data_IF_666730158313
#
_entry.id   IF_666730158313
#
_cell.length_a   1.000
_cell.length_b   1.000
_cell.length_c   1.000
_cell.angle_alpha   90.00
_cell.angle_beta   90.00
_cell.angle_gamma   90.00
#
_symmetry.space_group_name_H-M   'P 1'
#
loop_
_entity.id
_entity.type
_entity.pdbx_description
1 polymer ?
#
# COMPACT_ATOMS: atom_id res chain seq x y z
N UNK A 1 -5.39 25.28 20.24
CA UNK A 1 -4.38 25.28 18.72
C UNK A 1 -5.06 26.85 18.57
N UNK A 2 -3.85 27.36 18.01
CA UNK A 2 -3.67 28.20 16.88
C UNK A 2 -4.14 28.27 15.37
N UNK A 3 -5.66 28.52 15.17
CA UNK A 3 -6.33 28.22 14.05
C UNK A 3 -5.51 29.10 12.73
N UNK A 4 -4.38 29.57 12.91
CA UNK A 4 -3.80 30.57 12.18
C UNK A 4 -2.95 30.05 11.42
N UNK A 5 -2.93 29.45 9.67
CA UNK A 5 -2.25 28.65 9.24
C UNK A 5 -0.60 29.22 9.23
N UNK A 6 0.54 27.98 9.59
CA UNK A 6 1.89 28.16 9.81
C UNK A 6 2.35 27.70 8.39
N UNK A 7 3.14 28.91 7.91
CA UNK A 7 4.07 28.09 6.76
C UNK A 7 5.55 27.72 7.23
N UNK A 8 5.97 26.68 6.66
CA UNK A 8 7.29 26.24 6.49
C UNK A 8 8.12 26.27 5.44
N UNK A 9 9.34 27.12 5.88
CA UNK A 9 9.97 27.08 4.46
C UNK A 9 11.07 25.75 4.69
N UNK A 10 11.45 25.32 3.17
CA UNK A 10 11.95 23.95 2.69
C UNK A 10 12.63 24.46 1.60
N UNK A 11 13.69 24.36 1.38
CA UNK A 11 14.97 24.50 0.21
C UNK A 11 14.68 23.45 -0.87
N UNK A 12 14.49 23.82 -2.37
CA UNK A 12 14.57 22.66 -2.93
C UNK A 12 15.80 22.09 -2.81
N UNK A 13 16.83 22.18 -2.30
CA UNK A 13 17.52 21.54 -2.49
C UNK A 13 17.70 20.26 -0.86
N UNK A 14 17.16 20.91 -0.10
CA UNK A 14 16.97 19.76 0.98
C UNK A 14 15.49 18.90 0.39
N UNK A 15 14.46 19.40 0.19
CA UNK A 15 13.23 18.39 -0.61
C UNK A 15 13.86 17.17 -1.72
N UNK A 16 14.74 17.79 -2.50
CA UNK A 16 15.29 17.16 -3.83
C UNK A 16 16.35 15.59 -3.49
N UNK A 17 17.07 16.03 -2.37
CA UNK A 17 18.42 15.33 -1.89
C UNK A 17 17.61 14.48 -1.18
N UNK A 18 16.47 14.61 -0.19
CA UNK A 18 15.25 13.25 0.35
C UNK A 18 14.53 12.93 -0.39
N UNK A 19 13.99 13.29 -1.38
CA UNK A 19 13.56 12.58 -2.53
C UNK A 19 14.57 11.97 -2.90
N UNK A 20 15.67 11.96 -3.20
CA UNK A 20 16.19 11.18 -4.04
C UNK A 20 17.30 9.93 -3.39
N UNK A 21 17.26 10.36 -1.99
CA UNK A 21 17.91 9.26 -1.19
C UNK A 21 16.60 8.08 -1.14
N UNK A 22 15.27 8.53 -0.82
CA UNK A 22 14.42 7.93 -0.67
C UNK A 22 14.01 6.92 -1.93
N UNK A 23 13.97 7.56 -3.37
CA UNK A 23 13.93 6.92 -4.34
C UNK A 23 14.73 5.47 -4.95
N UNK A 24 16.08 5.94 -4.61
CA UNK A 24 17.62 5.38 -4.11
C UNK A 24 16.80 3.96 -2.95
N UNK A 25 16.46 4.70 -2.08
CA UNK A 25 16.08 3.30 -1.23
C UNK A 25 15.13 2.82 -1.56
N UNK A 26 14.02 3.07 -2.22
CA UNK A 26 13.05 2.04 -2.94
C UNK A 26 12.88 1.58 -3.96
N UNK A 27 14.36 1.86 -4.78
CA UNK A 27 14.83 1.50 -6.42
C UNK A 27 13.50 1.74 -7.26
N UNK A 28 12.78 3.53 -6.96
CA UNK A 28 12.22 3.62 -7.42
C UNK A 28 12.25 3.91 -9.27
N UNK A 29 11.73 4.17 -10.20
CA UNK A 29 11.70 4.31 -11.49
C UNK A 29 10.71 4.96 -12.45
N UNK A 30 10.79 5.54 -13.52
CA UNK A 30 10.08 6.29 -14.27
C UNK A 30 8.79 5.27 -14.54
N UNK A 31 8.88 3.92 -14.00
CA UNK A 31 7.84 3.29 -14.79
C UNK A 31 6.83 2.75 -13.82
N UNK A 32 6.92 3.40 -12.20
CA UNK A 32 6.06 3.69 -11.38
C UNK A 32 4.99 4.64 -11.63
N UNK A 33 3.79 3.94 -11.15
CA UNK A 33 2.63 4.87 -11.29
C UNK A 33 2.04 4.94 -9.98
N UNK A 34 1.57 6.49 -9.52
CA UNK A 34 1.43 6.54 -8.07
C UNK A 34 0.15 7.72 -8.24
N UNK A 35 -0.99 7.49 -7.00
CA UNK A 35 -1.74 7.82 -6.96
C UNK A 35 -1.56 9.04 -5.84
N UNK A 36 -1.81 10.25 -6.05
CA UNK A 36 -1.40 11.30 -5.11
C UNK A 36 -2.85 11.67 -4.84
N UNK A 37 -3.49 11.48 -3.81
CA UNK A 37 -4.87 11.18 -3.22
C UNK A 37 -4.91 12.18 -1.76
N UNK A 38 -3.54 12.05 -0.94
CA UNK A 38 -3.57 12.84 0.42
C UNK A 38 -3.20 14.60 0.01
N UNK A 39 -4.02 15.42 0.67
CA UNK A 39 -3.89 16.49 0.92
C UNK A 39 -2.47 17.13 0.88
N UNK A 40 -2.13 18.22 -0.36
CA UNK A 40 -1.05 18.59 -0.63
C UNK A 40 -0.21 19.34 0.15
N UNK A 41 -0.99 20.37 1.32
CA UNK A 41 -0.54 20.67 2.34
C UNK A 41 0.61 19.59 3.06
N UNK A 42 0.69 17.74 3.15
CA UNK A 42 1.03 16.93 3.91
C UNK A 42 2.25 17.12 3.14
N UNK A 43 3.20 17.35 3.83
CA UNK A 43 4.87 16.87 3.75
C UNK A 43 5.18 15.35 3.18
N UNK A 44 4.54 14.47 3.41
CA UNK A 44 4.13 12.84 2.90
C UNK A 44 3.89 13.59 1.70
N UNK A 45 2.65 13.63 1.41
CA UNK A 45 2.43 13.98 0.20
C UNK A 45 2.85 15.07 -1.02
N UNK A 46 3.61 16.00 -0.13
CA UNK A 46 4.50 16.32 -0.96
C UNK A 46 5.99 15.84 -1.70
N UNK A 47 6.11 15.14 -0.69
CA UNK A 47 7.55 14.41 -0.77
C UNK A 47 7.49 13.02 -1.91
N UNK A 48 6.29 12.20 -1.25
CA UNK A 48 6.18 11.08 -2.05
C UNK A 48 5.39 11.07 -3.84
N UNK A 49 4.97 12.03 -3.51
CA UNK A 49 4.51 12.30 -5.01
C UNK A 49 5.32 13.31 -6.16
N UNK A 50 4.95 14.96 -5.33
CA UNK A 50 5.76 16.02 -6.63
C UNK A 50 7.04 16.04 -6.41
N UNK A 51 7.77 15.55 -5.16
CA UNK A 51 9.01 15.70 -5.33
C UNK A 51 9.86 14.52 -5.42
N UNK A 52 9.36 13.61 -5.16
CA UNK A 52 10.31 12.21 -5.67
C UNK A 52 9.76 11.98 -7.12
N UNK A 53 8.59 12.52 -8.21
CA UNK A 53 8.60 12.93 -9.53
C UNK A 53 9.94 13.49 -10.53
N UNK A 54 10.27 14.60 -9.64
CA UNK A 54 10.86 15.42 -10.42
C UNK A 54 12.14 14.26 -10.33
N UNK A 55 12.28 13.88 -9.65
CA UNK A 55 14.10 12.60 -9.11
C UNK A 55 13.87 11.64 -10.09
N UNK A 56 12.45 10.86 -10.43
CA UNK A 56 12.72 9.54 -10.81
C UNK A 56 11.93 9.62 -12.31
N UNK A 57 11.17 10.84 -12.69
CA UNK A 57 9.80 11.01 -13.70
C UNK A 57 9.03 9.82 -13.72
N UNK A 58 8.53 9.44 -12.55
CA UNK A 58 7.23 8.33 -12.67
C UNK A 58 5.81 9.32 -12.96
N UNK A 59 4.70 8.41 -13.49
CA UNK A 59 3.37 9.00 -13.34
C UNK A 59 3.00 9.46 -11.96
N UNK A 60 2.26 10.25 -11.71
CA UNK A 60 1.48 11.10 -11.02
C UNK A 60 0.13 11.01 -11.63
N UNK A 61 -0.96 9.82 -10.76
CA UNK A 61 -2.55 10.59 -11.14
C UNK A 61 -2.89 11.29 -9.68
N UNK A 62 -4.11 11.87 -10.23
CA UNK A 62 -4.94 12.17 -9.14
C UNK A 62 -6.24 11.97 -9.00
N UNK A 63 -6.82 12.19 -8.09
CA UNK A 63 -8.10 11.10 -7.84
C UNK A 63 -8.93 12.46 -8.43
N UNK A 64 -10.30 12.39 -8.69
CA UNK A 64 -11.68 13.32 -8.97
C UNK A 64 -11.96 14.28 -8.03
N UNK A 65 -12.14 13.11 -6.96
CA UNK A 65 -12.64 13.48 -5.22
C UNK A 65 -11.82 12.43 -4.40
N UNK A 66 -12.13 12.98 -3.23
CA UNK A 66 -11.95 12.15 -2.07
C UNK A 66 -12.65 10.46 -2.19
N UNK A 67 -13.97 11.20 -2.81
CA UNK A 67 -15.12 9.48 -3.00
C UNK A 67 -14.71 8.84 -4.42
N UNK A 68 -14.00 9.06 -5.27
CA UNK A 68 -13.08 8.50 -6.25
C UNK A 68 -12.13 7.67 -6.14
N UNK A 69 -11.17 7.92 -5.27
CA UNK A 69 -10.44 7.20 -4.73
C UNK A 69 -9.80 5.67 -4.70
N UNK A 70 -11.19 4.97 -4.54
CA UNK A 70 -10.92 3.87 -4.50
C UNK A 70 -11.10 3.15 -5.37
N UNK A 71 -12.33 3.69 -6.52
CA UNK A 71 -12.09 3.49 -7.63
C UNK A 71 -11.33 3.52 -8.53
N UNK A 72 -10.82 5.01 -8.70
CA UNK A 72 -9.39 5.10 -8.89
C UNK A 72 -8.21 4.58 -9.03
N UNK A 73 -7.97 3.66 -7.48
CA UNK A 73 -6.99 2.83 -7.28
C UNK A 73 -7.08 1.72 -7.70
N UNK A 74 -8.55 1.53 -8.16
CA UNK A 74 -8.44 -0.19 -8.61
C UNK A 74 -8.06 -0.19 -10.25
N UNK A 75 -8.89 1.30 -10.58
CA UNK A 75 -8.69 1.34 -12.34
C UNK A 75 -7.15 1.39 -12.89
N UNK A 76 -6.33 2.43 -12.05
CA UNK A 76 -4.91 2.87 -12.44
C UNK A 76 -4.02 1.74 -11.49
N UNK A 77 -4.32 1.35 -10.89
CA UNK A 77 -3.33 -0.15 -10.14
C UNK A 77 -2.09 0.39 -9.35
N UNK A 78 -1.65 1.65 -9.05
CA UNK A 78 -0.59 2.45 -8.51
C UNK A 78 0.32 1.51 -8.20
N UNK A 79 1.83 1.10 -8.97
CA UNK A 79 2.70 0.19 -8.22
C UNK A 79 3.35 1.25 -7.39
N UNK A 80 3.52 2.13 -6.67
CA UNK A 80 3.99 3.05 -6.09
C UNK A 80 2.72 3.50 -5.22
N UNK A 81 2.83 3.11 -3.99
CA UNK A 81 1.51 3.69 -3.08
C UNK A 81 1.78 4.10 -1.68
N UNK A 82 1.97 5.25 -1.18
CA UNK A 82 1.92 5.96 0.07
C UNK A 82 0.27 5.99 0.82
N UNK A 83 0.88 5.45 1.72
CA UNK A 83 -0.70 5.17 2.88
C UNK A 83 -0.44 5.39 4.15
N UNK A 84 -0.77 6.56 4.45
CA UNK A 84 -0.91 6.45 6.34
C UNK A 84 -1.64 5.16 6.94
N UNK A 85 -1.00 4.55 8.33
CA UNK A 85 -1.19 3.14 8.50
C UNK A 85 -3.50 3.22 8.90
N UNK A 86 -3.97 4.30 8.86
CA UNK A 86 -5.49 4.66 9.39
C UNK A 86 -6.39 4.62 8.02
N UNK A 87 -4.67 4.64 6.79
CA UNK A 87 -6.12 4.04 5.29
C UNK A 87 -6.04 2.98 4.92
N UNK A 88 -4.80 2.07 5.20
CA UNK A 88 -4.76 0.75 5.31
C UNK A 88 -5.83 -0.40 6.53
N UNK A 89 -5.74 0.64 7.41
CA UNK A 89 -6.91 0.27 8.41
C UNK A 89 -8.32 0.08 7.77
N UNK A 90 -8.49 0.88 7.23
CA UNK A 90 -9.85 1.40 6.37
C UNK A 90 -9.92 0.15 5.43
N UNK A 91 -8.96 0.42 4.47
CA UNK A 91 -8.92 -0.85 3.49
C UNK A 91 -9.22 -2.68 4.41
N UNK A 92 -8.60 -2.64 4.92
CA UNK A 92 -8.92 -3.77 5.93
C UNK A 92 -10.46 -4.25 6.56
N UNK A 93 -10.76 -2.98 7.11
CA UNK A 93 -12.05 -2.93 7.26
C UNK A 93 -13.01 -3.43 6.22
N UNK A 94 -12.84 -2.63 5.06
CA UNK A 94 -13.46 -2.76 3.70
C UNK A 94 -13.80 -4.13 3.47
N UNK A 95 -12.77 -4.93 3.49
CA UNK A 95 -12.44 -6.28 3.27
C UNK A 95 -13.11 -7.04 4.06
N UNK A 96 -13.12 -6.92 5.40
CA UNK A 96 -13.86 -7.76 6.80
C UNK A 96 -15.22 -7.72 6.59
N UNK A 97 -15.90 -6.31 6.04
CA UNK A 97 -17.55 -6.24 6.18
C UNK A 97 -17.86 -6.89 5.01
N UNK A 98 -17.09 -6.67 3.77
CA UNK A 98 -17.43 -7.36 2.27
C UNK A 98 -17.36 -9.13 2.83
N UNK A 99 -16.33 -9.48 3.32
CA UNK A 99 -16.15 -10.79 3.84
C UNK A 99 -17.64 -11.44 5.11
N UNK A 100 -17.86 -10.88 6.05
CA UNK A 100 -19.46 -10.83 6.84
C UNK A 100 -20.87 -11.26 5.84
N UNK A 101 -20.44 -10.25 4.93
CA UNK A 101 -22.03 -10.47 4.14
C UNK A 101 -21.86 -11.90 3.18
N UNK A 102 -20.17 -12.31 3.01
CA UNK A 102 -20.36 -13.79 1.85
C UNK A 102 -20.78 -15.15 2.99
N UNK A 103 -20.83 -15.48 1.51
CA UNK A 103 -21.79 -16.73 2.48
C UNK A 103 -20.78 -17.60 2.82
N UNK A 104 -20.87 -18.78 3.85
CA UNK A 104 -20.66 -18.81 4.83
C UNK A 104 -19.61 -20.16 3.83
N UNK A 105 -18.99 -20.66 2.88
CA UNK A 105 -18.16 -21.21 2.70
C UNK A 105 -16.95 -20.21 1.66
N UNK A 106 -17.53 -19.02 1.40
CA UNK A 106 -16.36 -18.05 1.11
C UNK A 106 -15.40 -17.58 2.36
N UNK A 107 -16.50 -17.35 3.11
CA UNK A 107 -16.03 -16.71 5.06
C UNK A 107 -15.19 -17.66 5.54
N UNK A 108 -14.86 -18.91 5.54
CA UNK A 108 -14.84 -20.25 6.27
C UNK A 108 -13.34 -20.95 5.13
N UNK A 109 -13.64 -20.16 3.86
CA UNK A 109 -11.94 -20.45 3.22
C UNK A 109 -11.07 -18.68 3.20
N UNK A 110 -12.10 -17.93 3.20
CA UNK A 110 -11.24 -17.02 3.94
C UNK A 110 -10.45 -17.22 4.88
N UNK A 111 -11.02 -17.59 5.83
CA UNK A 111 -10.63 -17.52 6.61
C UNK A 111 -9.04 -18.38 7.28
N UNK A 112 -9.61 -19.38 6.57
CA UNK A 112 -8.12 -20.42 6.30
C UNK A 112 -7.01 -19.78 5.59
N UNK A 113 -7.31 -19.38 4.33
CA UNK A 113 -6.33 -18.60 3.79
C UNK A 113 -5.43 -17.50 4.38
N UNK A 114 -6.42 -16.94 5.36
CA UNK A 114 -6.07 -16.06 6.08
C UNK A 114 -4.70 -16.44 7.10
N UNK A 115 -5.35 -17.20 8.01
CA UNK A 115 -3.88 -18.37 8.85
C UNK A 115 -3.00 -18.31 8.10
N UNK A 116 -3.13 -19.65 7.17
CA UNK A 116 -2.46 -19.86 6.43
C UNK A 116 -1.21 -18.69 5.70
N UNK A 117 -1.92 -16.81 5.51
CA UNK A 117 -0.89 -16.03 4.96
C UNK A 117 -0.43 -15.83 5.98
N UNK A 118 -0.55 -15.56 7.04
CA UNK A 118 0.18 -14.80 8.51
C UNK A 118 1.39 -15.96 8.79
N UNK A 119 1.23 -17.32 8.95
CA UNK A 119 2.16 -18.17 9.41
C UNK A 119 2.88 -18.64 8.13
N UNK A 120 2.88 -18.14 7.26
CA UNK A 120 3.97 -18.13 5.74
C UNK A 120 4.19 -17.16 5.42
N UNK A 121 3.45 -16.02 5.29
CA UNK A 121 4.28 -14.81 5.46
C UNK A 121 5.27 -14.22 6.38
N UNK A 122 4.96 -14.44 7.47
CA UNK A 122 6.04 -14.08 8.74
C UNK A 122 7.20 -14.85 8.48
N UNK A 123 7.57 -16.14 7.96
CA UNK A 123 8.77 -17.32 7.62
C UNK A 123 8.84 -16.26 6.31
N UNK A 124 8.76 -16.08 5.24
CA UNK A 124 8.98 -15.56 4.07
C UNK A 124 10.08 -14.25 4.16
N UNK A 125 9.03 -13.29 5.59
CA UNK A 125 9.53 -11.91 5.52
C UNK A 125 10.41 -12.14 6.95
N UNK A 126 11.14 -13.18 7.51
CA UNK A 126 12.02 -13.49 8.01
C UNK A 126 12.82 -14.17 7.18
N UNK A 127 12.77 -14.70 6.23
CA UNK A 127 13.66 -15.17 5.48
C UNK A 127 13.69 -16.85 5.56
N UNK A 128 12.85 -17.31 6.72
CA UNK A 128 13.11 -18.38 6.70
C UNK A 128 12.65 -19.59 5.43
N UNK A 129 13.28 -20.54 5.90
CA UNK A 129 12.34 -21.60 4.67
C UNK A 129 11.19 -22.51 4.81
N UNK A 130 10.51 -21.71 3.60
CA UNK A 130 8.23 -22.49 3.88
C UNK A 130 8.70 -23.73 3.36
N UNK A 131 7.88 -24.72 3.91
CA UNK A 131 7.65 -26.24 3.37
C UNK A 131 7.12 -25.80 2.11
N UNK A 132 7.14 -26.95 1.19
CA UNK A 132 7.12 -27.11 -0.28
C UNK A 132 5.43 -27.05 0.10
N UNK A 133 5.02 -28.01 0.89
CA UNK A 133 3.25 -27.94 0.80
C UNK A 133 2.75 -26.98 1.67
N UNK A 134 3.21 -26.06 2.59
CA UNK A 134 2.95 -24.20 2.83
C UNK A 134 2.85 -23.61 1.42
N UNK A 135 3.79 -23.41 0.82
CA UNK A 135 4.37 -22.98 -0.40
C UNK A 135 2.89 -23.26 -1.34
N UNK A 136 2.57 -24.81 -1.48
CA UNK A 136 1.73 -25.10 -2.91
C UNK A 136 0.17 -24.60 -2.20
N UNK A 137 -0.02 -24.63 -0.95
CA UNK A 137 -1.10 -23.55 -0.28
C UNK A 137 -1.25 -22.46 -0.25
N UNK A 138 -0.43 -21.39 0.12
CA UNK A 138 -0.01 -20.47 -0.45
C UNK A 138 -0.42 -19.74 -2.05
N UNK A 139 0.14 -21.19 -2.75
CA UNK A 139 0.20 -20.66 -3.64
C UNK A 139 -1.55 -20.29 -4.46
N UNK A 140 -2.27 -21.93 -3.92
CA UNK A 140 -4.08 -21.90 -4.34
C UNK A 140 -4.37 -20.35 -4.05
N UNK A 141 -3.93 -20.32 -2.46
CA UNK A 141 -4.65 -19.43 -1.84
C UNK A 141 -4.54 -17.95 -2.57
N UNK A 142 -3.41 -17.75 -2.84
CA UNK A 142 -3.06 -16.99 -4.22
C UNK A 142 -4.15 -16.86 -5.50
N UNK A 143 -4.32 -17.87 -6.06
CA UNK A 143 -5.19 -17.91 -6.95
C UNK A 143 -6.89 -17.58 -6.91
N UNK A 144 -7.37 -18.50 -5.60
CA UNK A 144 -8.80 -18.07 -4.77
C UNK A 144 -8.89 -17.26 -4.02
N UNK A 145 -8.08 -16.27 -3.33
CA UNK A 145 -8.42 -15.25 -2.42
C UNK A 145 -7.46 -13.99 -2.66
N UNK A 146 -6.21 -14.40 -2.88
CA UNK A 146 -5.26 -13.17 -2.60
C UNK A 146 -5.47 -12.58 -3.58
N UNK A 147 -5.36 -12.99 -5.29
CA UNK A 147 -5.18 -12.79 -6.30
C UNK A 147 -6.75 -11.50 -6.40
N UNK A 148 -7.46 -12.30 -6.28
CA UNK A 148 -9.18 -11.19 -6.42
C UNK A 148 -8.79 -10.24 -5.34
N UNK A 149 -8.35 -10.56 -4.47
CA UNK A 149 -8.33 -9.49 -2.79
C UNK A 149 -7.53 -7.90 -3.73
N UNK A 150 -6.50 -8.56 -4.52
CA UNK A 150 -5.75 -7.33 -4.32
C UNK A 150 -5.93 -6.64 -5.72
N UNK A 151 -6.51 -7.73 -6.72
CA UNK A 151 -7.06 -7.22 -7.52
C UNK A 151 -8.45 -6.07 -7.56
N UNK A 152 -9.30 -5.86 -6.48
CA UNK A 152 -10.21 -5.60 -5.64
C UNK A 152 -9.78 -4.16 -5.52
N UNK A 153 -8.09 -4.29 -4.27
CA UNK A 153 -7.41 -3.27 -4.08
C UNK A 153 -6.47 -2.27 -4.90
N UNK A 154 -6.64 -3.30 -6.42
CA UNK A 154 -5.71 -2.03 -7.10
C UNK A 154 -4.24 -2.46 -7.17
N UNK A 155 -4.36 -4.03 -7.41
CA UNK A 155 -2.59 -4.47 -7.50
C UNK A 155 -1.81 -4.01 -6.81
N UNK A 156 -1.77 -3.29 -5.47
CA UNK A 156 -1.06 -2.47 -4.84
C UNK A 156 0.11 -3.78 -4.77
N UNK A 157 1.73 -2.98 -5.39
CA UNK A 157 3.06 -3.21 -5.08
C UNK A 157 2.53 -2.50 -3.84
N UNK A 158 2.43 -3.08 -2.67
CA UNK A 158 2.62 -2.06 -0.95
C UNK A 158 4.42 -2.11 -1.35
N UNK A 159 4.52 -0.67 -1.51
CA UNK A 159 6.24 -0.24 -1.02
C UNK A 159 6.00 -0.75 0.26
N UNK A 160 7.50 -1.13 0.53
CA UNK A 160 7.59 -1.68 1.65
C UNK A 160 7.31 0.04 2.74
N UNK A 161 6.32 -0.45 3.82
CA UNK A 161 5.91 0.61 4.34
C UNK A 161 6.82 1.07 5.48
N UNK A 162 7.32 2.11 6.03
CA UNK A 162 8.45 2.68 6.56
C UNK A 162 8.19 1.84 7.99
N UNK A 163 8.88 1.10 8.47
CA UNK A 163 9.20 0.54 9.62
C UNK A 163 9.39 -0.92 9.43
N UNK A 164 10.64 -1.67 9.54
CA UNK A 164 10.87 -3.31 9.72
C UNK A 164 10.22 -3.53 11.24
N UNK A 165 9.31 -2.93 11.51
CA UNK A 165 8.11 -3.31 12.87
C UNK A 165 7.09 -2.90 12.37
N UNK A 166 6.51 -2.53 11.49
CA UNK A 166 4.91 -2.10 11.44
C UNK A 166 4.69 -3.11 10.60
N UNK A 167 4.84 -4.79 10.70
CA UNK A 167 3.95 -5.27 10.06
C UNK A 167 2.81 -4.71 10.33
N UNK A 168 1.73 -4.61 9.31
CA UNK A 168 -0.13 -4.38 10.06
C UNK A 168 -0.06 -5.69 10.96
N UNK A 169 0.25 -5.01 12.60
CA UNK A 169 -0.77 -6.32 13.42
C UNK A 169 -1.97 -6.20 12.80
N UNK A 170 -2.47 -7.46 12.45
CA UNK A 170 -3.49 -7.79 12.49
C UNK A 170 -3.44 -8.94 13.59
N UNK A 171 -3.52 -8.33 14.75
CA UNK A 171 -3.67 -8.90 16.15
C UNK A 171 -5.24 -9.50 16.29
#
# INVERSE_FOLDING_TARGET
SDLKPKGVVLTHHALIDRARAVSDMEKLTDQEDVLAYLPPAWIGQNMFSYTQLLVTGFTVNHPESPDTVSIDMRDIGPTYYFAPPRVLEGLLTHVMIRMEDAGYLKRKLFGACMKLARRVGTKILDGESVNAWDRMRYALGNVLIYGPLRNALGKLKLAQTYGKHDTIGID
#
